data_IF_966672209296
#
_entry.id   IF_966672209296
#
_cell.length_a   1.000
_cell.length_b   1.000
_cell.length_c   1.000
_cell.angle_alpha   90.00
_cell.angle_beta   90.00
_cell.angle_gamma   90.00
#
_symmetry.space_group_name_H-M   'P 1'
#
loop_
_entity.id
_entity.type
_entity.pdbx_description
1 polymer ?
#
# COMPACT_ATOMS: atom_id res chain seq x y z
N UNK A 1 22.16 -85.45 6.31
CA UNK A 1 21.27 -84.54 4.72
C UNK A 1 21.05 -82.62 5.60
N UNK A 2 21.95 -82.14 5.75
CA UNK A 2 21.58 -80.58 6.14
C UNK A 2 21.19 -79.80 5.37
N UNK A 3 19.98 -79.18 5.57
CA UNK A 3 19.20 -77.98 4.83
C UNK A 3 20.64 -77.05 5.51
N UNK A 4 20.42 -76.18 4.05
CA UNK A 4 20.86 -74.70 4.81
C UNK A 4 19.87 -73.66 4.30
N UNK A 5 19.68 -72.94 4.96
CA UNK A 5 18.64 -71.90 5.14
C UNK A 5 19.61 -70.82 4.91
N UNK A 6 19.06 -69.93 3.87
CA UNK A 6 19.62 -68.60 2.87
C UNK A 6 18.46 -67.95 3.68
N UNK A 7 19.24 -66.60 4.24
CA UNK A 7 18.64 -65.13 4.62
C UNK A 7 19.00 -64.70 3.97
N UNK A 8 17.62 -64.07 3.34
CA UNK A 8 17.63 -63.04 2.08
C UNK A 8 17.85 -61.62 3.27
N UNK A 9 18.57 -60.85 3.51
CA UNK A 9 18.47 -59.42 4.39
C UNK A 9 18.32 -58.65 3.07
N UNK A 10 17.32 -58.36 3.22
CA UNK A 10 16.43 -56.80 2.16
C UNK A 10 16.73 -55.74 2.30
N UNK A 11 17.91 -54.70 1.87
CA UNK A 11 18.52 -53.55 2.45
C UNK A 11 17.44 -52.93 1.82
N UNK A 12 16.33 -52.00 2.38
CA UNK A 12 15.65 -50.87 2.03
C UNK A 12 16.19 -49.86 2.05
N UNK A 13 17.00 -49.52 1.32
CA UNK A 13 17.33 -47.91 1.29
C UNK A 13 16.63 -46.84 0.96
N UNK A 14 15.64 -46.25 2.60
CA UNK A 14 15.25 -44.88 2.48
C UNK A 14 15.76 -44.17 2.12
N UNK A 15 15.78 -43.20 0.76
CA UNK A 15 16.05 -42.33 0.22
C UNK A 15 15.31 -41.46 0.48
N UNK A 16 15.54 -40.54 1.75
CA UNK A 16 14.75 -39.69 2.02
C UNK A 16 14.97 -37.94 1.26
N UNK A 17 13.86 -38.14 0.58
CA UNK A 17 13.83 -36.62 -0.60
C UNK A 17 13.42 -35.91 0.54
N UNK A 18 15.01 -34.71 0.95
CA UNK A 18 14.75 -33.75 1.87
C UNK A 18 14.36 -32.70 0.87
N UNK A 19 12.94 -32.89 0.40
CA UNK A 19 12.51 -31.63 -0.20
C UNK A 19 13.45 -30.43 0.49
N UNK A 20 14.28 -29.78 0.07
CA UNK A 20 14.90 -28.40 0.43
C UNK A 20 13.83 -27.16 0.00
N UNK A 21 12.22 -27.23 0.69
CA UNK A 21 11.77 -25.74 0.69
C UNK A 21 12.99 -24.94 0.06
N UNK A 22 12.95 -24.59 -0.80
CA UNK A 22 14.28 -23.24 -1.28
C UNK A 22 13.18 -21.82 -0.31
N UNK A 23 14.44 -21.38 0.27
CA UNK A 23 13.56 -20.11 0.79
C UNK A 23 13.17 -19.23 -0.24
N UNK A 24 11.80 -18.84 -0.43
CA UNK A 24 11.57 -17.71 -1.48
C UNK A 24 12.09 -16.32 -0.99
N UNK A 25 13.11 -15.91 -2.00
CA UNK A 25 13.85 -14.43 -1.34
C UNK A 25 12.23 -13.48 -1.78
N UNK A 26 12.84 -12.05 -0.56
CA UNK A 26 11.72 -10.90 -1.07
C UNK A 26 11.57 -10.71 -2.29
N UNK A 27 12.99 -10.77 -3.36
CA UNK A 27 12.83 -10.45 -4.53
C UNK A 27 11.85 -11.26 -5.60
N UNK A 28 11.35 -12.35 -5.29
CA UNK A 28 10.50 -13.06 -5.50
C UNK A 28 9.15 -12.76 -5.19
N UNK A 29 8.81 -12.31 -4.36
CA UNK A 29 7.54 -11.85 -3.49
C UNK A 29 7.39 -10.34 -4.77
N UNK A 30 8.26 -9.72 -4.57
CA UNK A 30 8.25 -8.41 -5.41
C UNK A 30 8.09 -8.82 -6.82
N UNK A 31 8.30 -9.52 -7.49
CA UNK A 31 7.98 -10.35 -8.76
C UNK A 31 6.23 -10.53 -8.82
N UNK A 32 6.24 -11.42 -7.82
CA UNK A 32 4.89 -11.92 -8.27
C UNK A 32 3.84 -11.22 -7.73
N UNK A 33 3.97 -9.59 -6.74
CA UNK A 33 3.40 -8.92 -6.59
C UNK A 33 3.51 -7.99 -7.75
N UNK A 34 4.37 -7.35 -8.63
CA UNK A 34 4.32 -6.55 -9.76
C UNK A 34 3.74 -7.74 -10.83
N UNK A 35 3.66 -8.86 -10.82
CA UNK A 35 2.79 -9.60 -11.43
C UNK A 35 1.63 -9.74 -11.81
N UNK A 36 1.11 -9.76 -10.35
CA UNK A 36 -0.32 -9.62 -9.59
C UNK A 36 -1.22 -8.22 -9.87
N UNK A 37 -0.52 -7.33 -9.58
CA UNK A 37 -0.63 -5.83 -10.02
C UNK A 37 -1.01 -5.59 -11.69
N UNK A 38 -0.34 -6.06 -12.40
CA UNK A 38 -0.03 -6.11 -13.92
C UNK A 38 -1.30 -6.64 -14.06
N UNK A 39 -1.52 -7.66 -14.11
CA UNK A 39 -2.60 -8.57 -13.87
C UNK A 39 -4.07 -8.11 -13.45
N UNK A 40 -4.02 -7.64 -11.99
CA UNK A 40 -5.18 -6.73 -12.41
C UNK A 40 -5.82 -5.87 -12.79
N UNK A 41 -4.45 -4.86 -13.49
CA UNK A 41 -4.76 -3.85 -14.24
C UNK A 41 -4.84 -4.18 -15.69
N UNK A 42 -4.47 -5.16 -16.44
CA UNK A 42 -5.09 -6.10 -17.67
C UNK A 42 -6.75 -6.41 -17.15
N UNK A 43 -7.24 -6.84 -16.20
CA UNK A 43 -8.19 -7.35 -16.02
C UNK A 43 -9.02 -6.54 -15.78
N UNK A 44 -9.06 -5.50 -15.16
CA UNK A 44 -10.10 -4.08 -15.49
C UNK A 44 -10.61 -3.30 -16.89
N UNK A 45 -9.44 -3.72 -17.58
CA UNK A 45 -9.61 -3.03 -19.49
C UNK A 45 -10.32 -4.17 -20.00
N UNK A 46 -10.53 -5.66 -19.23
CA UNK A 46 -10.99 -6.61 -20.22
C UNK A 46 -12.31 -6.95 -19.81
N UNK A 47 -12.95 -6.94 -18.21
CA UNK A 47 -14.41 -6.80 -17.71
C UNK A 47 -14.92 -5.78 -17.04
N UNK A 48 -14.03 -4.68 -17.32
CA UNK A 48 -14.48 -3.53 -16.03
C UNK A 48 -14.08 -3.78 -15.19
N UNK A 49 -13.82 -2.42 -13.95
CA UNK A 49 -13.67 -2.29 -12.99
C UNK A 49 -13.95 -2.74 -11.75
N UNK A 50 -15.27 -2.96 -11.77
CA UNK A 50 -16.13 -3.40 -10.33
C UNK A 50 -16.21 -4.78 -10.21
N UNK A 51 -16.19 -5.95 -11.63
CA UNK A 51 -16.02 -6.87 -11.84
C UNK A 51 -14.65 -7.43 -11.31
N UNK A 52 -13.61 -6.88 -12.13
CA UNK A 52 -12.25 -6.83 -11.89
C UNK A 52 -11.60 -7.06 -10.28
N UNK A 53 -12.12 -5.70 -9.50
CA UNK A 53 -12.04 -5.66 -8.15
C UNK A 53 -12.38 -6.63 -7.23
N UNK A 54 -13.99 -7.06 -7.63
CA UNK A 54 -14.54 -8.73 -6.98
C UNK A 54 -13.74 -9.55 -6.81
N UNK A 55 -12.55 -10.14 -8.31
CA UNK A 55 -11.61 -10.82 -8.49
C UNK A 55 -10.43 -10.89 -7.27
N UNK A 56 -10.33 -9.71 -6.96
CA UNK A 56 -8.96 -9.49 -5.82
C UNK A 56 -9.08 -9.43 -4.76
N UNK A 57 -10.20 -8.79 -4.38
CA UNK A 57 -10.63 -8.56 -2.95
C UNK A 57 -10.34 -9.54 -2.04
N UNK A 58 -9.40 -9.37 -1.16
CA UNK A 58 -9.43 -9.92 0.02
C UNK A 58 -10.75 -9.85 0.90
N UNK A 59 -10.61 -10.76 2.12
CA UNK A 59 -11.74 -10.44 3.38
C UNK A 59 -11.08 -9.36 3.94
N UNK A 60 -11.97 -8.37 4.87
CA UNK A 60 -11.79 -7.11 5.16
C UNK A 60 -11.14 -6.26 4.66
N UNK A 61 -11.16 -6.23 2.97
CA UNK A 61 -10.99 -5.00 2.40
C UNK A 61 -11.74 -3.91 2.45
N UNK A 62 -10.62 -2.57 2.00
CA UNK A 62 -11.30 -1.56 1.68
C UNK A 62 -11.37 -0.66 0.69
N UNK A 63 -12.63 0.16 0.96
CA UNK A 63 -12.21 1.25 -0.80
C UNK A 63 -12.79 2.33 -0.13
N UNK A 64 -11.76 3.55 -0.39
CA UNK A 64 -11.92 4.99 -0.22
C UNK A 64 -13.24 5.63 -1.29
N UNK A 65 -14.34 6.08 -0.24
CA UNK A 65 -15.14 6.58 -1.29
C UNK A 65 -15.66 8.04 -0.58
N UNK A 66 -16.05 9.17 -1.67
CA UNK A 66 -16.61 10.34 -1.66
C UNK A 66 -17.28 10.69 -0.75
N UNK A 67 -17.07 11.50 0.64
CA UNK A 67 -17.40 11.84 1.65
C UNK A 67 -18.35 10.72 2.72
N UNK A 68 -17.82 9.43 2.47
CA UNK A 68 -17.57 8.14 3.29
C UNK A 68 -16.43 7.98 4.30
N UNK A 69 -15.58 8.32 3.55
CA UNK A 69 -14.05 7.57 3.83
C UNK A 69 -13.87 5.70 3.26
N UNK A 70 -13.23 5.26 4.20
CA UNK A 70 -13.00 3.85 3.96
C UNK A 70 -14.11 3.36 4.81
N UNK A 71 -14.47 2.43 3.69
CA UNK A 71 -15.70 1.63 4.02
C UNK A 71 -15.33 0.29 3.31
N UNK A 72 -16.12 -0.77 4.15
CA UNK A 72 -15.91 -2.36 3.43
C UNK A 72 -15.83 -2.63 2.38
N UNK A 73 -14.96 -3.38 0.99
CA UNK A 73 -15.23 -2.84 -0.63
C UNK A 73 -16.20 -4.35 -0.51
N UNK A 74 -15.97 -5.33 -0.15
CA UNK A 74 -16.91 -6.20 -0.47
C UNK A 74 -18.41 -6.16 -0.51
N UNK A 75 -18.89 -5.20 0.35
CA UNK A 75 -19.89 -4.67 1.07
C UNK A 75 -20.05 -3.76 -0.18
N UNK A 76 -19.20 -2.79 -0.40
CA UNK A 76 -19.38 -2.00 -1.14
C UNK A 76 -19.95 -2.01 -2.98
N UNK A 77 -18.84 -3.05 -3.56
CA UNK A 77 -18.75 -3.44 -4.58
C UNK A 77 -20.09 -4.57 -5.02
N UNK A 78 -20.56 -5.27 -3.93
CA UNK A 78 -21.91 -6.55 -4.14
C UNK A 78 -22.91 -5.17 -4.36
N UNK A 79 -23.35 -4.13 -4.00
CA UNK A 79 -24.32 -3.29 -3.80
C UNK A 79 -24.19 -2.21 -5.47
N UNK A 80 -23.45 -2.31 -6.16
CA UNK A 80 -22.63 -1.50 -7.08
C UNK A 80 -23.15 -2.39 -8.09
N UNK A 81 -24.14 -1.53 -8.99
CA UNK A 81 -24.46 -1.78 -10.41
C UNK A 81 -23.14 -1.80 -11.19
N UNK A 82 -23.09 -3.12 -12.04
CA UNK A 82 -22.32 -3.34 -13.07
C UNK A 82 -22.05 -2.10 -14.16
N UNK A 83 -20.81 -1.42 -13.57
CA UNK A 83 -20.36 -0.11 -14.18
C UNK A 83 -19.06 -1.11 -15.20
N UNK A 84 -19.23 -0.42 -16.31
CA UNK A 84 -18.01 -0.78 -17.92
C UNK A 84 -17.16 0.48 -17.59
N UNK A 85 -16.75 0.84 -16.22
CA UNK A 85 -15.56 2.06 -16.31
C UNK A 85 -14.22 1.22 -16.39
N UNK A 86 -14.08 1.81 -17.29
CA UNK A 86 -12.38 1.31 -17.84
C UNK A 86 -11.66 2.09 -16.54
N UNK A 87 -9.97 1.52 -16.22
CA UNK A 87 -9.09 2.24 -15.34
C UNK A 87 -8.32 1.09 -15.67
N UNK A 88 -7.00 2.05 -16.26
CA UNK A 88 -5.62 1.66 -16.72
C UNK A 88 -4.22 2.41 -15.43
N UNK A 89 -3.31 1.30 -15.59
CA UNK A 89 -2.14 1.68 -14.68
C UNK A 89 -1.29 1.17 -14.85
N UNK A 90 -0.54 1.80 -14.80
CA UNK A 90 1.36 0.90 -14.76
C UNK A 90 1.96 0.80 -13.31
N UNK A 91 2.63 0.29 -12.59
CA UNK A 91 3.24 0.21 -11.24
C UNK A 91 4.32 0.82 -11.54
N UNK A 92 4.59 1.76 -10.84
CA UNK A 92 6.04 2.67 -10.72
C UNK A 92 6.66 2.29 -9.23
N UNK A 93 6.44 2.40 -8.45
CA UNK A 93 6.87 1.97 -7.15
C UNK A 93 6.24 0.57 -6.90
N UNK A 94 7.14 -0.48 -6.24
CA UNK A 94 6.33 -1.82 -5.99
C UNK A 94 7.27 -2.01 -4.21
N UNK A 95 6.61 -2.21 -3.52
CA UNK A 95 7.85 -2.30 -2.22
C UNK A 95 6.50 -3.46 -1.66
N UNK A 96 7.64 -4.33 -0.85
CA UNK A 96 7.06 -6.04 -0.03
C UNK A 96 7.50 -6.08 0.93
N UNK A 97 7.25 -6.79 1.81
CA UNK A 97 7.82 -7.17 3.54
C UNK A 97 8.39 -8.26 3.19
N UNK A 98 9.48 -8.51 4.31
CA UNK A 98 10.63 -9.60 4.25
C UNK A 98 9.86 -10.96 3.49
N UNK A 99 8.73 -11.10 4.82
CA UNK A 99 8.12 -12.47 4.46
C UNK A 99 7.11 -12.36 3.53
N UNK A 100 6.81 -11.81 2.90
CA UNK A 100 6.34 -11.42 1.11
C UNK A 100 4.56 -11.94 1.68
N UNK A 101 4.03 -11.27 2.67
CA UNK A 101 3.23 -10.96 3.27
C UNK A 101 2.22 -9.97 2.85
N UNK A 102 2.91 -9.15 3.28
CA UNK A 102 1.99 -7.54 2.40
C UNK A 102 3.12 -6.92 1.89
N UNK A 103 2.26 -6.71 0.57
CA UNK A 103 2.81 -5.45 -0.45
C UNK A 103 1.90 -4.49 -0.71
N UNK A 104 2.54 -3.27 -1.24
CA UNK A 104 2.32 -1.90 -1.62
C UNK A 104 2.85 -1.71 -3.42
N UNK A 105 1.94 -1.58 -4.10
CA UNK A 105 2.15 -1.27 -5.55
C UNK A 105 1.46 0.72 -5.51
N UNK A 106 2.58 1.43 -6.34
CA UNK A 106 1.63 2.62 -6.63
C UNK A 106 2.42 2.76 -8.46
N UNK A 107 1.12 3.70 -9.05
CA UNK A 107 1.13 4.04 -10.20
C UNK A 107 0.63 4.80 -10.99
N UNK A 108 1.07 5.83 -12.05
CA UNK A 108 0.20 6.76 -12.50
C UNK A 108 -1.34 5.91 -12.93
N UNK A 109 -2.70 7.05 -13.00
CA UNK A 109 -3.75 6.12 -13.60
C UNK A 109 -4.81 6.94 -14.36
N UNK A 110 -5.50 6.30 -15.30
CA UNK A 110 -6.42 6.67 -16.25
C UNK A 110 -7.26 6.12 -15.88
N UNK A 111 -8.40 6.66 -15.61
CA UNK A 111 -9.98 6.43 -15.50
C UNK A 111 -10.80 6.98 -16.31
N UNK A 112 -11.68 5.81 -17.43
CA UNK A 112 -12.79 6.66 -18.44
C UNK A 112 -13.92 6.20 -17.88
N UNK A 113 -15.12 7.22 -17.82
CA UNK A 113 -16.10 6.96 -17.52
C UNK A 113 -17.09 7.36 -18.84
N UNK A 114 -17.08 5.72 -19.59
CA UNK A 114 -17.81 6.13 -20.67
C UNK A 114 -19.06 5.92 -20.77
N UNK A 115 -19.85 7.51 -21.06
CA UNK A 115 -21.13 7.63 -21.19
C UNK A 115 -21.73 8.09 -22.51
N UNK A 116 -23.04 7.31 -22.89
CA UNK A 116 -23.60 8.12 -24.11
C UNK A 116 -22.82 8.86 -24.80
N UNK A 117 -22.84 9.93 -24.37
CA UNK A 117 -22.62 11.27 -25.33
C UNK A 117 -20.89 11.87 -24.79
N UNK A 118 -20.41 11.20 -23.92
CA UNK A 118 -18.79 11.85 -24.27
C UNK A 118 -18.34 10.61 -23.19
N UNK A 119 -17.23 10.32 -23.35
CA UNK A 119 -15.95 9.92 -22.66
C UNK A 119 -15.24 11.01 -21.48
N UNK A 120 -15.44 10.67 -20.32
CA UNK A 120 -14.98 11.61 -19.41
C UNK A 120 -13.48 11.11 -19.15
N UNK A 121 -12.79 11.85 -18.70
CA UNK A 121 -11.46 11.09 -18.34
C UNK A 121 -11.28 11.73 -16.84
N UNK A 122 -10.23 11.21 -15.55
CA UNK A 122 -9.77 11.47 -14.46
C UNK A 122 -8.52 10.32 -14.70
N UNK A 123 -7.29 11.42 -13.85
CA UNK A 123 -6.04 10.86 -13.84
C UNK A 123 -5.85 11.28 -12.31
N UNK A 124 -5.17 10.01 -11.95
CA UNK A 124 -4.46 9.88 -10.37
C UNK A 124 -3.11 9.07 -10.28
N UNK A 125 -2.82 8.87 -8.95
CA UNK A 125 -1.88 7.88 -8.91
C UNK A 125 -3.21 7.08 -8.07
N UNK A 126 -2.65 5.59 -8.13
CA UNK A 126 -3.39 4.42 -7.80
C UNK A 126 -2.64 3.78 -6.51
N UNK A 127 -2.69 4.04 -5.38
CA UNK A 127 -1.62 3.00 -3.92
C UNK A 127 -2.77 1.79 -4.14
N UNK A 128 -2.21 0.85 -3.88
CA UNK A 128 -2.85 -0.59 -3.86
C UNK A 128 -2.10 -1.09 -2.45
N UNK A 129 -2.66 -1.83 -1.21
CA UNK A 129 -2.33 -2.30 -0.46
C UNK A 129 -2.99 -4.09 -0.68
N UNK A 130 -1.16 -5.02 -0.61
CA UNK A 130 -1.86 -6.41 -1.06
C UNK A 130 -1.41 -7.09 0.23
N UNK A 131 -2.45 -7.90 0.18
CA UNK A 131 -1.74 -9.23 1.59
C UNK A 131 -2.20 -10.64 0.82
N UNK A 132 -0.41 -11.31 1.08
CA UNK A 132 -0.39 -12.87 0.76
C UNK A 132 -0.75 -13.36 1.17
N UNK A 133 -2.11 -14.24 0.76
CA UNK A 133 -3.00 -15.60 1.62
C UNK A 133 -2.71 -17.12 0.61
N UNK A 134 -2.81 -17.74 1.29
CA UNK A 134 -2.33 -19.04 0.92
C UNK A 134 -1.57 -19.27 -0.40
N UNK A 135 -0.79 -18.05 -0.30
CA UNK A 135 0.42 -18.17 -1.62
C UNK A 135 -0.47 -17.33 -2.67
N UNK A 136 -1.58 -16.68 -2.68
CA UNK A 136 -1.93 -15.62 -3.43
C UNK A 136 -2.07 -14.12 -2.98
N UNK A 137 -1.84 -13.17 -4.18
CA UNK A 137 -1.83 -11.72 -3.47
C UNK A 137 -3.19 -11.20 -3.77
N UNK A 138 -3.78 -10.67 -2.87
CA UNK A 138 -5.44 -10.57 -2.65
C UNK A 138 -5.33 -8.72 -1.76
N UNK A 139 -6.30 -8.17 -2.91
CA UNK A 139 -6.35 -6.66 -2.63
C UNK A 139 -7.18 -6.24 -1.06
N UNK A 140 -6.26 -5.55 -0.36
CA UNK A 140 -6.76 -4.88 0.72
C UNK A 140 -7.06 -3.52 1.13
N UNK A 141 -6.51 -2.44 0.26
CA UNK A 141 -7.10 -1.48 0.07
C UNK A 141 -6.49 -0.80 -1.32
N UNK A 142 -7.45 0.19 -1.77
CA UNK A 142 -7.47 1.00 -2.73
C UNK A 142 -7.70 2.26 -2.85
N UNK A 143 -6.54 3.39 -3.00
CA UNK A 143 -6.96 4.82 -3.07
C UNK A 143 -6.03 5.69 -4.07
N UNK A 144 -6.95 6.33 -4.41
CA UNK A 144 -6.66 7.05 -5.80
C UNK A 144 -6.26 8.90 -4.98
N UNK A 145 -5.05 9.02 -5.40
CA UNK A 145 -4.94 10.54 -5.14
C UNK A 145 -5.19 11.31 -6.69
N UNK A 146 -6.04 11.90 -6.93
CA UNK A 146 -6.29 12.70 -8.35
C UNK A 146 -5.69 13.95 -8.37
N UNK A 147 -5.21 14.19 -10.13
CA UNK A 147 -4.32 15.14 -10.08
C UNK A 147 -5.29 15.31 -11.57
N UNK A 148 -4.79 17.03 -12.19
CA UNK A 148 -4.96 17.38 -13.08
C UNK A 148 -4.68 16.47 -14.18
N UNK A 149 -5.16 16.77 -15.68
CA UNK A 149 -5.01 15.90 -16.46
C UNK A 149 -3.39 16.31 -17.23
N UNK A 150 -3.22 17.66 -17.28
CA UNK A 150 -1.96 18.09 -17.74
C UNK A 150 -0.38 17.71 -17.29
N UNK A 151 -0.74 16.74 -15.69
CA UNK A 151 0.04 16.56 -14.47
C UNK A 151 0.37 14.71 -14.65
N UNK A 152 -0.75 14.11 -16.04
CA UNK A 152 -1.28 13.21 -16.12
C UNK A 152 0.40 12.52 -17.30
N UNK A 153 0.58 13.39 -18.00
CA UNK A 153 1.51 13.55 -19.11
C UNK A 153 2.91 13.19 -19.06
N UNK A 154 3.28 12.16 -19.12
CA UNK A 154 5.13 12.20 -19.04
C UNK A 154 5.31 11.61 -18.18
N UNK A 155 4.72 11.16 -16.80
CA UNK A 155 5.26 10.76 -16.11
C UNK A 155 5.86 9.15 -16.37
N UNK A 156 7.22 9.08 -16.93
CA UNK A 156 8.32 7.92 -17.60
C UNK A 156 8.32 6.93 -15.84
N UNK A 157 8.41 6.02 -15.35
CA UNK A 157 9.06 4.97 -14.17
C UNK A 157 10.22 5.47 -14.20
N UNK A 158 10.99 6.35 -13.00
CA UNK A 158 12.21 6.75 -12.73
C UNK A 158 12.55 5.03 -12.65
N UNK A 159 13.58 4.44 -13.31
CA UNK A 159 14.00 3.35 -13.15
C UNK A 159 14.43 2.94 -11.60
N UNK A 160 15.36 3.70 -11.35
CA UNK A 160 15.42 3.84 -9.37
C UNK A 160 14.51 3.52 -8.70
N UNK A 161 13.33 4.09 -9.10
CA UNK A 161 11.91 4.25 -8.22
C UNK A 161 11.44 2.60 -8.41
N UNK A 162 11.97 2.13 -9.89
CA UNK A 162 11.22 0.32 -9.95
C UNK A 162 11.96 -0.56 -9.49
N UNK A 163 13.07 -0.35 -9.08
CA UNK A 163 13.85 -1.12 -8.46
C UNK A 163 13.54 -1.37 -6.77
N UNK A 164 13.46 -3.20 -6.76
CA UNK A 164 13.18 -3.36 -5.61
C UNK A 164 13.95 -2.79 -3.64
N UNK A 165 12.91 -2.54 -3.32
CA UNK A 165 13.73 -2.23 -1.70
C UNK A 165 13.85 -3.71 -0.98
N UNK A 166 14.77 -3.91 -1.00
CA UNK A 166 15.24 -5.25 -0.38
C UNK A 166 16.05 -4.67 0.65
N UNK A 167 15.82 -5.47 2.22
CA UNK A 167 16.28 -5.38 3.14
C UNK A 167 17.31 -6.15 3.19
N UNK A 168 18.51 -5.73 3.28
CA UNK A 168 19.97 -6.60 2.68
C UNK A 168 20.08 -7.01 4.60
N UNK A 169 19.59 -6.07 5.69
CA UNK A 169 20.18 -6.31 6.66
C UNK A 169 19.51 -7.42 7.54
N UNK A 170 18.44 -8.54 6.31
CA UNK A 170 17.81 -9.23 7.10
C UNK A 170 18.14 -10.86 7.82
N UNK A 171 20.16 -10.92 7.85
CA UNK A 171 20.45 -11.34 9.11
C UNK A 171 21.01 -10.99 10.71
N UNK A 172 20.25 -9.59 10.85
CA UNK A 172 20.30 -9.15 12.13
C UNK A 172 18.87 -8.68 12.62
N UNK A 173 18.27 -9.45 12.63
CA UNK A 173 17.06 -9.41 14.17
C UNK A 173 17.51 -8.87 15.34
N UNK A 174 16.87 -7.77 15.06
CA UNK A 174 17.27 -6.62 15.90
C UNK A 174 16.06 -6.44 16.94
N UNK A 175 16.53 -6.95 18.43
CA UNK A 175 15.76 -7.55 19.65
C UNK A 175 14.29 -6.39 19.56
N UNK A 176 14.66 -5.51 19.28
CA UNK A 176 13.48 -4.63 18.75
C UNK A 176 12.53 -5.09 17.92
N UNK A 177 12.73 -5.44 17.16
CA UNK A 177 11.45 -5.93 15.96
C UNK A 177 10.65 -7.59 16.56
N UNK A 178 11.28 -7.59 17.82
CA UNK A 178 10.69 -9.09 18.13
C UNK A 178 9.32 -8.34 18.91
N UNK A 179 9.80 -6.66 19.56
CA UNK A 179 8.90 -6.05 20.38
C UNK A 179 7.50 -5.04 19.10
N UNK A 180 7.74 -5.30 18.03
CA UNK A 180 6.56 -4.66 17.20
C UNK A 180 5.46 -5.28 16.89
N UNK A 181 4.26 -4.70 17.54
CA UNK A 181 3.19 -5.02 17.29
C UNK A 181 2.60 -4.10 16.56
N UNK A 182 1.35 -4.27 16.19
CA UNK A 182 0.29 -3.53 15.77
C UNK A 182 -0.02 -2.13 16.32
N UNK A 183 0.32 -2.01 17.98
CA UNK A 183 -0.14 -0.90 18.68
C UNK A 183 1.40 0.06 18.55
N UNK A 184 2.75 -0.94 18.53
CA UNK A 184 3.54 0.62 18.20
C UNK A 184 3.35 1.53 17.01
N UNK A 185 2.57 0.86 15.78
CA UNK A 185 2.05 1.90 14.63
C UNK A 185 1.11 2.04 14.48
N UNK A 186 0.31 1.89 15.44
CA UNK A 186 -0.69 2.62 15.68
C UNK A 186 -0.30 4.35 16.32
N UNK A 187 0.80 3.57 17.32
CA UNK A 187 1.47 4.52 18.64
C UNK A 187 2.06 5.33 17.45
N UNK A 188 2.67 5.37 16.52
CA UNK A 188 3.95 6.29 15.48
C UNK A 188 2.79 7.03 14.59
N UNK A 189 1.37 5.89 13.99
CA UNK A 189 0.61 7.35 13.38
C UNK A 189 0.22 8.06 14.07
N UNK A 190 -0.84 8.37 15.32
CA UNK A 190 -0.86 8.98 16.70
C UNK A 190 0.25 10.24 16.77
N UNK A 191 1.45 10.16 16.87
CA UNK A 191 2.28 11.08 16.83
C UNK A 191 2.63 11.49 15.82
N UNK A 192 2.89 10.90 14.90
CA UNK A 192 2.53 11.85 13.37
C UNK A 192 1.62 12.83 13.12
N UNK A 193 0.15 12.71 13.73
CA UNK A 193 -0.58 13.06 13.82
C UNK A 193 -0.91 14.40 14.74
N UNK A 194 -0.35 14.30 15.96
CA UNK A 194 -0.22 15.43 17.03
C UNK A 194 1.25 16.16 16.53
N UNK A 195 2.20 15.70 15.42
CA UNK A 195 3.49 16.07 15.21
C UNK A 195 3.41 17.20 14.09
N UNK A 196 2.08 17.12 13.47
CA UNK A 196 1.52 18.00 12.21
C UNK A 196 0.68 19.03 12.92
N UNK A 197 0.01 19.08 14.20
CA UNK A 197 -0.06 20.46 14.74
C UNK A 197 0.77 20.87 15.71
N UNK A 198 1.60 20.53 16.15
CA UNK A 198 2.62 21.51 16.81
C UNK A 198 4.25 21.60 15.49
N UNK A 199 4.00 21.49 14.82
CA UNK A 199 5.23 21.41 13.98
C UNK A 199 4.52 22.11 12.51
N UNK A 200 3.84 21.51 11.86
CA UNK A 200 3.30 21.78 10.67
C UNK A 200 3.49 20.87 9.58
N UNK A 201 2.96 20.66 8.54
CA UNK A 201 2.77 19.14 7.95
C UNK A 201 4.36 19.28 7.17
N UNK A 202 5.03 20.23 6.89
CA UNK A 202 6.61 19.27 6.33
C UNK A 202 7.43 18.82 7.27
N UNK A 203 7.68 19.84 8.85
CA UNK A 203 8.60 19.67 9.38
C UNK A 203 8.17 17.84 10.27
N UNK A 204 6.96 17.74 10.08
CA UNK A 204 6.18 16.66 10.80
C UNK A 204 6.86 15.16 9.68
N UNK A 205 6.72 15.58 8.55
CA UNK A 205 6.91 14.64 7.76
C UNK A 205 8.48 14.22 7.17
N UNK A 206 9.18 15.12 7.57
CA UNK A 206 10.58 15.49 7.32
C UNK A 206 11.39 14.58 9.06
N UNK A 207 10.36 14.56 10.18
CA UNK A 207 10.73 14.10 11.35
C UNK A 207 10.59 12.22 11.26
N UNK A 208 9.50 12.26 10.40
CA UNK A 208 8.72 10.87 10.36
C UNK A 208 8.63 9.74 9.23
N UNK A 209 8.93 10.59 8.54
CA UNK A 209 9.37 10.27 6.83
C UNK A 209 10.83 8.77 6.57
N UNK A 210 10.82 8.69 6.20
CA UNK A 210 11.75 8.03 5.48
C UNK A 210 12.90 8.74 4.76
N UNK A 211 14.17 8.74 4.30
CA UNK A 211 14.71 9.80 3.01
C UNK A 211 13.85 9.61 2.04
N UNK A 212 13.62 8.32 1.66
CA UNK A 212 12.95 8.09 0.12
C UNK A 212 11.45 8.58 0.64
N UNK A 213 10.76 8.69 1.57
CA UNK A 213 9.45 9.01 1.29
C UNK A 213 8.41 9.50 0.50
N UNK A 214 7.45 8.78 -0.24
CA UNK A 214 6.62 9.29 -1.16
C UNK A 214 5.29 9.73 -0.84
N UNK A 215 4.94 11.06 -1.02
CA UNK A 215 3.74 11.65 -0.86
C UNK A 215 2.26 11.93 -2.54
N UNK A 216 1.73 11.49 -2.36
CA UNK A 216 0.40 11.29 -3.00
C UNK A 216 -0.48 12.25 -2.75
N UNK A 217 -0.62 13.46 -3.89
CA UNK A 217 -1.52 14.17 -2.87
C UNK A 217 -2.64 14.96 -4.12
N UNK A 218 -4.32 15.11 -3.47
CA UNK A 218 -4.95 15.72 -4.90
C UNK A 218 -4.90 16.97 -5.15
N UNK A 219 -4.14 17.03 -6.51
CA UNK A 219 -3.93 18.18 -7.49
C UNK A 219 -2.85 18.60 -7.15
N UNK A 220 -1.60 17.65 -7.03
CA UNK A 220 -0.36 17.80 -6.99
C UNK A 220 0.42 16.54 -7.75
N UNK A 221 1.25 17.22 -8.22
CA UNK A 221 2.64 15.62 -9.04
C UNK A 221 3.30 15.22 -7.53
N UNK A 222 3.14 13.79 -7.90
CA UNK A 222 4.08 13.27 -6.57
C UNK A 222 5.50 13.61 -5.87
N UNK A 223 5.44 13.89 -4.65
CA UNK A 223 6.77 14.37 -3.91
C UNK A 223 7.47 13.03 -3.66
N UNK A 224 8.99 13.32 -3.90
CA UNK A 224 9.86 12.06 -3.37
C UNK A 224 11.11 12.69 -2.25
N UNK A 225 11.03 11.79 -1.19
CA UNK A 225 12.31 12.68 0.09
C UNK A 225 12.29 13.81 0.60
N UNK A 226 12.97 14.76 0.21
CA UNK A 226 12.65 16.34 0.72
C UNK A 226 11.46 16.92 0.08
N UNK A 227 11.39 16.93 -1.30
CA UNK A 227 9.93 17.26 -1.72
C UNK A 227 9.07 17.02 -1.40
N UNK A 228 8.84 15.92 -1.17
CA UNK A 228 7.48 15.04 -0.21
C UNK A 228 7.03 15.94 0.53
N UNK A 229 7.98 15.99 1.65
CA UNK A 229 7.71 17.47 3.24
C UNK A 229 7.42 18.51 2.20
N UNK A 230 8.20 19.23 1.60
CA UNK A 230 7.87 20.56 1.34
C UNK A 230 5.96 20.66 0.47
N UNK A 231 5.79 19.18 -0.47
CA UNK A 231 4.79 19.24 -1.06
C UNK A 231 3.75 18.95 0.10
N UNK A 232 3.45 17.87 1.30
CA UNK A 232 2.91 17.93 2.09
C UNK A 232 2.35 18.88 2.76
N UNK A 233 3.43 19.66 3.28
CA UNK A 233 3.06 20.68 4.12
C UNK A 233 2.46 21.92 3.24
N UNK A 234 2.87 22.57 2.03
CA UNK A 234 2.13 23.40 1.01
C UNK A 234 0.36 22.63 0.96
N UNK A 235 0.08 21.30 0.95
CA UNK A 235 -0.99 20.85 0.58
C UNK A 235 -1.54 21.07 2.23
N UNK A 236 -1.13 20.67 2.83
CA UNK A 236 -1.96 20.96 4.47
C UNK A 236 -2.83 22.35 4.83
N UNK A 237 -1.29 23.45 4.48
CA UNK A 237 -1.46 24.84 4.69
C UNK A 237 -2.75 24.97 3.59
N UNK A 238 -2.86 24.74 2.20
CA UNK A 238 -3.74 25.52 1.48
C UNK A 238 -5.13 24.90 1.99
N UNK A 239 -5.22 23.75 2.52
CA UNK A 239 -6.70 22.96 3.10
C UNK A 239 -6.96 23.38 4.20
N UNK A 240 -6.00 22.86 5.47
CA UNK A 240 -6.15 23.41 6.55
C UNK A 240 -5.73 24.09 7.53
N UNK A 241 -4.65 25.40 6.77
CA UNK A 241 -3.68 26.22 7.35
C UNK A 241 -4.34 26.58 8.93
N UNK A 242 -5.03 27.38 9.50
CA UNK A 242 -4.49 27.51 10.76
C UNK A 242 -5.45 26.02 11.81
N UNK A 243 -6.07 25.32 11.22
CA UNK A 243 -6.88 24.17 12.37
C UNK A 243 -6.19 23.67 13.09
N UNK A 244 -6.57 22.66 13.72
CA UNK A 244 -6.40 21.82 14.55
C UNK A 244 -6.80 20.28 13.65
N UNK A 245 -5.68 19.77 13.17
CA UNK A 245 -6.38 18.19 12.34
C UNK A 245 -6.25 17.08 13.33
N UNK A 246 -7.52 16.77 13.29
CA UNK A 246 -7.63 15.45 13.92
C UNK A 246 -7.54 14.00 13.26
N UNK A 247 -6.80 12.98 13.63
CA UNK A 247 -6.53 11.86 12.65
C UNK A 247 -7.47 11.01 13.69
N UNK A 248 -8.44 10.24 12.55
CA UNK A 248 -9.12 9.45 13.30
C UNK A 248 -8.93 7.84 12.40
N UNK A 249 -7.80 6.89 13.50
CA UNK A 249 -7.40 6.02 13.06
C UNK A 249 -8.52 4.63 13.05
N UNK A 250 -8.78 4.14 11.72
CA UNK A 250 -10.01 2.81 11.49
C UNK A 250 -9.17 2.01 11.35
N UNK A 251 -7.96 1.51 10.82
CA UNK A 251 -7.26 0.36 10.96
C UNK A 251 -6.05 0.48 10.07
N UNK A 252 -5.49 -0.72 9.77
CA UNK A 252 -4.35 -1.19 9.23
C UNK A 252 -3.96 -2.69 9.16
N UNK A 253 -2.59 -3.03 8.94
CA UNK A 253 -1.68 -3.94 9.43
C UNK A 253 -0.65 -4.25 9.50
N UNK A 254 0.02 -5.37 10.07
CA UNK A 254 1.72 -5.12 10.25
C UNK A 254 2.03 -6.76 9.73
N UNK A 255 2.99 -6.59 8.80
CA UNK A 255 3.75 -7.79 8.08
C UNK A 255 4.01 -8.70 9.86
N UNK A 256 4.03 -10.09 9.04
CA UNK A 256 5.12 -11.09 10.07
C UNK A 256 5.92 -10.74 10.18
N UNK A 257 7.04 -10.52 9.38
CA UNK A 257 8.71 -9.67 9.45
C UNK A 257 8.47 -8.46 10.43
N UNK A 258 7.20 -7.83 10.76
CA UNK A 258 7.14 -6.43 11.60
C UNK A 258 8.08 -5.33 11.31
N UNK A 259 8.59 -5.35 9.89
CA UNK A 259 9.27 -4.54 9.52
C UNK A 259 8.29 -3.17 8.72
N UNK A 260 7.17 -4.10 8.39
CA UNK A 260 6.28 -3.45 7.22
C UNK A 260 4.89 -3.32 7.75
N UNK A 261 4.58 -2.37 7.24
CA UNK A 261 2.66 -2.43 8.06
C UNK A 261 2.37 -1.01 7.35
N UNK A 262 0.36 -0.59 7.33
CA UNK A 262 -0.27 0.16 6.93
C UNK A 262 -0.77 0.52 8.30
N UNK A 263 -1.05 1.66 8.10
CA UNK A 263 -2.38 2.58 8.86
C UNK A 263 -3.33 2.96 7.67
N UNK A 264 -4.65 3.36 7.61
CA UNK A 264 -5.60 3.89 7.45
C UNK A 264 -6.92 4.68 8.08
N UNK A 265 -7.51 5.70 7.65
CA UNK A 265 -8.20 6.29 8.56
C UNK A 265 -9.14 7.97 7.68
N UNK A 266 -9.24 8.62 8.53
CA UNK A 266 -9.71 9.87 8.20
C UNK A 266 -8.69 10.97 9.24
N UNK A 267 -8.85 11.75 8.04
CA UNK A 267 -8.00 13.00 8.48
C UNK A 267 -9.17 14.49 8.75
N UNK A 268 -8.99 14.52 9.69
CA UNK A 268 -10.30 16.00 9.20
C UNK A 268 -10.00 17.43 10.01
N UNK A 269 -9.85 18.86 10.26
CA UNK A 269 -9.87 19.84 10.29
C UNK A 269 -11.47 20.86 10.34
N UNK A 270 -11.45 20.66 12.42
CA UNK A 270 -12.76 21.31 12.04
C UNK A 270 -12.46 22.95 12.17
N UNK A 271 -13.67 23.90 11.40
CA UNK A 271 -13.30 24.83 11.36
C UNK A 271 -12.21 25.81 11.04
N UNK A 272 -11.88 26.04 9.60
CA UNK A 272 -11.63 27.00 9.08
C UNK A 272 -12.36 28.58 9.29
N UNK A 273 -11.33 29.31 9.24
CA UNK A 273 -12.00 30.45 9.44
C UNK A 273 -13.06 30.83 8.91
N UNK A 274 -12.67 30.52 7.26
CA UNK A 274 -14.10 30.36 6.36
C UNK A 274 -15.22 29.91 6.23
N UNK A 275 -15.15 28.82 7.04
CA UNK A 275 -16.56 28.28 7.53
C UNK A 275 -16.22 26.43 6.23
N UNK A 276 -15.01 26.62 5.64
CA UNK A 276 -14.83 25.31 5.12
C UNK A 276 -14.28 24.24 6.40
N UNK A 277 -15.12 23.01 5.91
CA UNK A 277 -14.26 21.78 6.32
C UNK A 277 -13.29 20.96 5.69
N UNK A 278 -12.28 20.75 6.43
CA UNK A 278 -11.41 19.85 5.51
C UNK A 278 -11.54 18.37 6.00
N UNK A 279 -11.54 17.25 5.39
CA UNK A 279 -11.65 15.82 5.38
C UNK A 279 -11.20 15.06 4.13
N UNK A 280 -10.43 14.00 4.71
CA UNK A 280 -9.65 13.46 3.63
C UNK A 280 -9.15 11.95 4.47
N UNK A 281 -9.70 11.26 3.49
CA UNK A 281 -8.84 9.68 3.75
C UNK A 281 -7.78 9.80 3.56
N UNK A 282 -6.94 9.05 3.85
CA UNK A 282 -5.28 8.75 4.47
C UNK A 282 -5.19 7.47 4.31
N UNK A 283 -3.95 7.06 3.80
CA UNK A 283 -3.20 5.18 3.47
C UNK A 283 -1.83 5.51 3.91
N UNK A 284 -1.36 5.29 4.96
CA UNK A 284 -0.08 5.12 4.73
C UNK A 284 0.64 3.62 4.81
N UNK A 285 1.95 4.18 4.49
CA UNK A 285 2.63 2.54 4.30
C UNK A 285 4.05 3.71 5.66
N UNK A 286 4.20 2.09 6.44
CA UNK A 286 5.44 2.38 7.23
C UNK A 286 6.52 1.39 7.17
N UNK A 287 8.04 1.80 7.30
CA UNK A 287 8.92 0.73 7.59
C UNK A 287 9.67 1.16 9.07
N UNK A 288 10.41 -0.28 9.22
CA UNK A 288 10.44 -0.09 10.43
C UNK A 288 12.75 0.62 10.14
N UNK A 289 12.89 1.26 11.00
CA UNK A 289 14.17 2.04 10.38
C UNK A 289 14.88 1.09 11.38
N UNK A 290 16.57 1.43 10.75
CA UNK A 290 17.10 0.62 12.06
C UNK A 290 17.48 1.62 13.09
N UNK A 291 16.72 3.00 13.11
CA UNK A 291 16.47 3.34 15.18
C UNK A 291 15.95 2.71 15.80
N UNK A 292 15.66 1.89 15.37
CA UNK A 292 14.14 1.32 16.07
C UNK A 292 12.58 2.19 16.22
N UNK A 293 12.67 3.13 15.28
CA UNK A 293 11.68 3.93 14.98
C UNK A 293 11.00 3.33 13.56
N UNK A 294 9.43 3.73 13.72
CA UNK A 294 8.73 4.13 12.33
C UNK A 294 8.95 4.71 11.63
N UNK A 295 9.11 4.90 9.96
CA UNK A 295 9.57 5.42 9.18
C UNK A 295 8.10 5.63 8.02
N UNK A 296 7.28 6.64 7.60
CA UNK A 296 6.75 6.86 6.50
C UNK A 296 7.31 6.19 5.62
N UNK A 297 7.03 5.46 4.75
CA UNK A 297 7.07 5.27 3.17
C UNK A 297 6.76 5.81 2.28
N UNK A 298 5.76 5.98 2.35
CA UNK A 298 3.96 6.07 1.59
C UNK A 298 2.87 7.07 2.54
N UNK A 299 2.58 7.82 2.21
CA UNK A 299 1.51 9.26 2.36
C UNK A 299 0.77 9.26 1.26
N UNK A 300 -0.71 8.71 1.26
CA UNK A 300 -1.19 9.18 0.54
C UNK A 300 -2.91 9.93 0.83
N UNK A 301 -3.32 10.81 0.36
CA UNK A 301 -4.70 11.39 0.87
C UNK A 301 -5.54 11.60 -0.36
N UNK A 302 -6.87 11.43 0.11
CA UNK A 302 -8.20 11.81 -0.89
C UNK A 302 -8.80 12.65 -0.15
N UNK A 303 -9.42 13.72 -0.75
CA UNK A 303 -10.71 14.35 -0.29
C UNK A 303 -11.83 13.49 -0.27
N UNK A 304 -12.48 13.62 0.82
CA UNK A 304 -13.92 12.84 1.18
C UNK A 304 -15.31 14.18 1.23
#
# INVERSE_FOLDING_TARGET
>A
MRKIAEIYASLTCAIGFCANAQEISQYQYWLELSSADQVYADRTGEIGRTEAFREFLGQDSIVFRDQRGPVDALEEYLSDATSFDEMTWEAHYIDVSRDGDLGLTVGPSEFINRTTESDEYAYGHLVSIWQRNDGAWELMADIVATIPGFLSLDVEPNFEDTQPVLDETAGSSSSSLLNNDMQSLIDADDLFGLSINFRGGERALLRYGLESTRVYLPGMAPGIGVEASAAYGAYLDSVASTSTINLIHMGGFLSTSKEMGYTYGVMQADNSPDGTSFSAGYLRQWRFKDNDEWGIAVEVLRPL
#
